data_IF_251553449536
#
_entry.id   IF_251553449536
#
_cell.length_a   1.000
_cell.length_b   1.000
_cell.length_c   1.000
_cell.angle_alpha   90.00
_cell.angle_beta   90.00
_cell.angle_gamma   90.00
#
_symmetry.space_group_name_H-M   'P 1'
#
loop_
_entity.id
_entity.type
_entity.pdbx_description
1 polymer ?
#
# COMPACT_ATOMS: atom_id res chain seq x y z
N UNK A 1 55.24 21.24 -36.21
CA UNK A 1 53.50 21.44 -35.66
C UNK A 1 52.92 20.49 -35.34
N UNK A 2 52.93 20.18 -33.74
CA UNK A 2 52.19 18.94 -33.65
C UNK A 2 50.58 18.77 -33.16
N UNK A 3 50.14 18.41 -34.05
CA UNK A 3 48.18 18.53 -33.76
C UNK A 3 47.96 17.76 -32.53
N UNK A 4 47.37 18.08 -31.75
CA UNK A 4 47.25 16.80 -30.64
C UNK A 4 45.66 16.93 -30.97
N UNK A 5 45.28 15.84 -31.35
CA UNK A 5 43.98 15.12 -31.16
C UNK A 5 43.51 15.26 -30.00
N UNK A 6 42.30 15.65 -29.25
CA UNK A 6 42.17 15.53 -28.13
C UNK A 6 40.37 14.91 -28.81
N UNK A 7 40.90 13.91 -28.38
CA UNK A 7 39.76 12.58 -28.43
C UNK A 7 38.52 12.94 -27.87
N UNK A 8 36.94 13.04 -28.29
CA UNK A 8 35.94 13.25 -27.28
C UNK A 8 35.83 12.15 -26.40
N UNK A 9 35.98 12.51 -25.14
CA UNK A 9 35.49 11.88 -23.96
C UNK A 9 33.80 11.33 -24.32
N UNK A 10 34.07 9.83 -24.82
CA UNK A 10 32.90 9.17 -24.41
C UNK A 10 32.51 8.82 -23.47
N UNK A 11 31.04 9.38 -23.29
CA UNK A 11 30.20 9.41 -21.64
C UNK A 11 30.07 7.47 -21.72
N UNK A 12 30.24 7.52 -20.00
CA UNK A 12 29.98 6.35 -19.75
C UNK A 12 28.61 5.25 -19.68
N UNK A 13 28.41 4.16 -20.08
CA UNK A 13 27.26 4.04 -20.99
C UNK A 13 26.93 3.59 -19.26
N UNK A 14 25.35 4.45 -19.29
CA UNK A 14 24.57 3.65 -18.35
C UNK A 14 24.38 2.30 -18.34
N UNK A 15 24.65 2.18 -17.08
CA UNK A 15 24.66 0.40 -16.77
C UNK A 15 22.91 0.31 -16.62
N UNK A 16 22.05 0.21 -17.26
CA UNK A 16 20.81 0.03 -18.16
C UNK A 16 20.70 -1.44 -17.26
N UNK A 17 21.61 -2.70 -16.89
CA UNK A 17 21.24 -3.25 -16.03
C UNK A 17 21.95 -3.22 -14.47
N UNK A 18 21.77 -2.53 -14.09
CA UNK A 18 21.87 -2.46 -12.74
C UNK A 18 20.72 -2.73 -11.86
N UNK A 19 20.77 -4.00 -11.20
CA UNK A 19 20.24 -4.50 -10.32
C UNK A 19 19.40 -4.07 -9.51
N UNK A 20 17.87 -3.86 -9.68
CA UNK A 20 17.23 -3.14 -9.25
C UNK A 20 16.46 -3.40 -7.95
N UNK A 21 17.28 -2.85 -6.93
CA UNK A 21 17.34 -2.93 -5.66
C UNK A 21 15.59 -3.41 -5.63
N UNK A 22 15.06 -4.86 -5.36
CA UNK A 22 13.92 -5.19 -5.00
C UNK A 22 13.42 -4.37 -3.83
N UNK A 23 12.86 -3.35 -3.81
CA UNK A 23 12.35 -2.80 -2.74
C UNK A 23 11.67 -4.11 -1.11
N UNK A 24 12.11 -4.60 -0.67
CA UNK A 24 11.78 -5.26 0.60
C UNK A 24 10.94 -4.78 1.57
N UNK A 25 9.84 -4.95 1.24
CA UNK A 25 8.51 -4.74 2.15
C UNK A 25 8.95 -5.65 3.09
N UNK A 26 8.89 -4.67 4.77
CA UNK A 26 9.00 -5.29 5.77
C UNK A 26 7.50 -5.84 5.91
N UNK A 27 7.96 -7.28 6.88
CA UNK A 27 6.83 -7.96 7.40
C UNK A 27 5.60 -7.11 7.92
N UNK A 28 5.88 -6.39 8.84
CA UNK A 28 5.06 -5.22 9.14
C UNK A 28 4.00 -4.88 8.00
N UNK A 29 4.17 -4.47 7.23
CA UNK A 29 3.41 -3.95 5.96
C UNK A 29 2.55 -4.77 5.44
N UNK A 30 3.25 -6.07 5.64
CA UNK A 30 2.39 -7.32 5.23
C UNK A 30 1.59 -7.66 5.93
N UNK A 31 2.10 -7.46 7.53
CA UNK A 31 0.86 -7.66 8.57
C UNK A 31 -0.64 -6.66 8.72
N UNK A 32 0.14 -5.32 8.00
CA UNK A 32 -1.17 -4.65 8.44
C UNK A 32 -2.11 -4.37 7.08
N UNK A 33 -1.28 -4.69 5.97
CA UNK A 33 -2.27 -5.27 4.77
C UNK A 33 -3.44 -6.12 5.28
N UNK A 34 -3.01 -7.23 5.73
CA UNK A 34 -3.68 -8.30 6.23
C UNK A 34 -4.57 -8.18 7.16
N UNK A 35 -4.21 -7.50 7.82
CA UNK A 35 -4.78 -6.47 9.17
C UNK A 35 -6.55 -6.01 8.13
N UNK A 36 -5.84 -4.72 7.36
CA UNK A 36 -6.83 -4.09 6.96
C UNK A 36 -7.71 -4.73 5.47
N UNK A 37 -7.45 -5.75 5.23
CA UNK A 37 -8.15 -6.99 4.36
C UNK A 37 -9.08 -7.54 5.39
N UNK A 38 -8.95 -7.72 6.56
CA UNK A 38 -9.63 -8.40 7.46
C UNK A 38 -10.56 -7.31 8.01
N UNK A 39 -10.47 -6.21 8.31
CA UNK A 39 -11.45 -4.80 8.60
C UNK A 39 -12.54 -4.93 7.70
N UNK A 40 -11.82 -4.43 6.11
CA UNK A 40 -12.58 -4.05 5.12
C UNK A 40 -13.77 -5.37 4.79
N UNK A 41 -13.19 -6.65 4.64
CA UNK A 41 -14.20 -7.39 4.11
C UNK A 41 -14.97 -8.00 5.60
N UNK A 42 -14.64 -7.88 7.26
CA UNK A 42 -15.07 -7.82 8.28
C UNK A 42 -16.17 -7.02 7.89
N UNK A 43 -16.41 -5.36 7.98
CA UNK A 43 -16.81 -4.40 7.74
C UNK A 43 -18.26 -4.66 6.89
N UNK A 44 -17.95 -5.11 5.78
CA UNK A 44 -18.87 -5.39 4.50
C UNK A 44 -19.85 -6.80 5.42
N UNK A 45 -19.00 -7.88 6.11
CA UNK A 45 -19.86 -8.61 6.51
C UNK A 45 -21.13 -8.22 7.48
N UNK A 46 -20.47 -7.27 8.30
CA UNK A 46 -21.31 -7.08 9.85
C UNK A 46 -22.20 -5.92 8.85
N UNK A 47 -21.92 -5.30 8.08
CA UNK A 47 -23.21 -4.46 6.98
C UNK A 47 -24.21 -4.95 6.64
N UNK A 48 -23.78 -6.62 5.89
CA UNK A 48 -24.32 -7.33 5.18
C UNK A 48 -25.70 -8.24 6.51
N UNK A 49 -25.26 -7.71 7.39
CA UNK A 49 -25.84 -8.62 8.72
C UNK A 49 -27.10 -7.67 9.24
N UNK A 50 -26.73 -7.01 8.88
CA UNK A 50 -28.39 -5.30 9.24
C UNK A 50 -29.46 -6.25 8.32
N UNK A 51 -29.26 -6.55 7.19
CA UNK A 51 -30.22 -7.17 6.35
C UNK A 51 -30.71 -8.09 7.02
N UNK A 52 -30.17 -8.80 7.83
CA UNK A 52 -31.32 -9.97 8.58
C UNK A 52 -31.54 -10.15 9.80
N UNK A 53 -30.61 -8.76 10.78
CA UNK A 53 -30.58 -8.72 11.89
C UNK A 53 -31.22 -7.59 12.28
N UNK A 54 -32.60 -7.25 11.37
CA UNK A 54 -33.61 -6.07 11.81
C UNK A 54 -33.69 -5.15 13.34
N UNK A 55 -33.39 -5.81 13.97
CA UNK A 55 -33.34 -5.16 15.35
C UNK A 55 -32.15 -4.17 15.87
N UNK A 56 -31.03 -4.56 15.11
CA UNK A 56 -30.00 -4.05 15.62
C UNK A 56 -29.60 -3.76 13.76
N UNK A 57 -30.20 -3.38 12.74
CA UNK A 57 -29.62 -3.10 11.77
C UNK A 57 -28.92 -1.63 11.53
N UNK A 58 -29.51 -0.63 12.33
CA UNK A 58 -28.60 0.65 12.24
C UNK A 58 -27.35 0.93 12.61
N UNK A 59 -27.03 -0.18 13.54
CA UNK A 59 -26.01 -0.37 14.42
C UNK A 59 -24.94 -1.06 13.97
N UNK A 60 -25.58 -2.19 13.21
CA UNK A 60 -24.94 -3.11 12.16
C UNK A 60 -23.66 -2.34 10.91
N UNK A 61 -24.85 -1.92 10.58
CA UNK A 61 -24.70 -1.17 9.14
C UNK A 61 -23.60 0.00 9.77
N UNK A 62 -24.34 0.74 10.18
CA UNK A 62 -23.41 1.65 11.08
C UNK A 62 -21.57 1.66 11.45
N UNK A 63 -21.74 0.67 12.29
CA UNK A 63 -20.91 -0.39 12.64
C UNK A 63 -19.75 -0.90 11.34
N UNK A 64 -20.35 -1.72 10.81
CA UNK A 64 -19.90 -1.92 9.52
C UNK A 64 -18.72 -0.80 8.62
N UNK A 65 -19.55 0.35 8.43
CA UNK A 65 -19.14 1.37 8.02
C UNK A 65 -17.77 1.85 8.87
N UNK A 66 -17.74 1.89 9.93
CA UNK A 66 -16.46 2.47 11.01
C UNK A 66 -15.46 1.75 10.78
N UNK A 67 -15.53 -0.03 10.78
CA UNK A 67 -14.89 -0.81 10.68
C UNK A 67 -14.17 -0.95 9.73
N UNK A 68 -15.09 -0.52 8.28
CA UNK A 68 -14.31 -0.52 6.69
C UNK A 68 -13.65 0.85 7.01
N UNK A 69 -14.00 1.85 7.60
CA UNK A 69 -13.08 3.38 7.82
C UNK A 69 -11.77 3.12 8.33
N UNK A 70 -11.62 2.35 9.75
CA UNK A 70 -10.74 2.10 9.81
C UNK A 70 -9.91 1.01 9.18
N UNK A 71 -9.97 0.47 8.64
CA UNK A 71 -9.49 -1.02 7.79
C UNK A 71 -9.00 0.22 6.00
N UNK A 72 -9.62 0.88 5.51
CA UNK A 72 -9.38 1.77 4.59
C UNK A 72 -8.16 2.66 5.31
N UNK A 73 -8.07 3.59 6.68
CA UNK A 73 -7.39 4.21 7.19
C UNK A 73 -6.11 3.36 7.30
N UNK A 74 -5.99 2.75 7.49
CA UNK A 74 -4.95 1.59 7.93
C UNK A 74 -4.09 1.11 6.53
N UNK A 75 -4.85 1.06 5.61
CA UNK A 75 -4.55 0.54 4.34
C UNK A 75 -3.59 2.04 3.50
N UNK A 76 -4.24 2.96 3.19
CA UNK A 76 -4.40 4.02 2.71
C UNK A 76 -3.36 5.28 3.59
N UNK A 77 -3.84 5.47 4.96
CA UNK A 77 -3.27 6.43 5.53
C UNK A 77 -2.08 6.26 6.71
N UNK A 78 -1.99 4.80 7.15
CA UNK A 78 -0.78 4.30 7.68
C UNK A 78 0.55 3.81 7.17
N UNK A 79 0.70 3.11 6.75
CA UNK A 79 1.63 2.34 5.97
C UNK A 79 1.80 3.39 4.70
N UNK A 80 1.33 4.10 3.98
CA UNK A 80 2.16 4.91 3.11
C UNK A 80 2.74 6.40 3.84
N UNK A 81 2.38 6.61 5.24
CA UNK A 81 3.20 7.50 6.19
C UNK A 81 4.25 7.13 7.22
N UNK A 82 4.24 6.04 7.05
CA UNK A 82 5.52 5.27 8.00
C UNK A 82 7.09 5.11 6.92
N UNK A 83 6.46 5.57 5.53
CA UNK A 83 7.91 4.97 4.74
C UNK A 83 8.02 6.66 4.06
N UNK A 84 7.79 7.49 5.08
CA UNK A 84 8.06 9.65 4.75
C UNK A 84 8.90 9.50 6.13
#
# INVERSE_FOLDING_TARGET
MSLGESAPEKPAPESLFEPSATPRMPASDVALIILAMVLVFGGFYVMGLAFSIHEWAIWLFGGGIVVDAIGFWIAFGLIPNRNK
#
